data_IF_135644696819
#
_entry.id   IF_135644696819
#
_cell.length_a   1.000
_cell.length_b   1.000
_cell.length_c   1.000
_cell.angle_alpha   90.00
_cell.angle_beta   90.00
_cell.angle_gamma   90.00
#
_symmetry.space_group_name_H-M   'P 1'
#
loop_
_entity.id
_entity.type
_entity.pdbx_description
1 polymer ?
#
# COMPACT_ATOMS: atom_id res chain seq x y z
N UNK A 1 -25.54 12.58 -37.95
CA UNK A 1 -24.01 12.25 -37.82
C UNK A 1 -24.57 10.53 -37.07
N UNK A 2 -24.58 9.12 -38.00
CA UNK A 2 -25.16 8.37 -38.00
C UNK A 2 -24.74 7.24 -36.97
N UNK A 3 -25.61 6.41 -36.16
CA UNK A 3 -25.25 5.53 -35.21
C UNK A 3 -24.29 4.66 -36.05
N UNK A 4 -23.98 4.44 -37.57
CA UNK A 4 -23.69 3.17 -37.50
C UNK A 4 -22.37 3.74 -38.10
N UNK A 5 -21.12 5.08 -37.93
CA UNK A 5 -19.93 5.28 -38.13
C UNK A 5 -19.08 5.42 -36.76
N UNK A 6 -20.27 5.30 -35.61
CA UNK A 6 -19.38 5.28 -33.97
C UNK A 6 -19.59 3.79 -34.22
N UNK A 7 -20.38 2.75 -34.39
CA UNK A 7 -19.60 1.35 -34.46
C UNK A 7 -18.40 1.10 -35.41
N UNK A 8 -18.17 1.68 -36.38
CA UNK A 8 -17.11 1.23 -37.36
C UNK A 8 -16.12 2.13 -36.45
N UNK A 9 -15.87 2.61 -35.49
CA UNK A 9 -14.59 3.34 -34.62
C UNK A 9 -14.68 2.76 -33.73
N UNK A 10 -15.41 2.26 -33.08
CA UNK A 10 -14.93 1.34 -31.79
C UNK A 10 -14.32 -0.09 -32.38
N UNK A 11 -14.96 -0.68 -33.32
CA UNK A 11 -14.44 -1.82 -33.40
C UNK A 11 -12.94 -2.28 -33.87
N UNK A 12 -12.78 -0.85 -34.48
CA UNK A 12 -11.28 -0.81 -35.24
C UNK A 12 -9.82 -1.02 -34.28
N UNK A 13 -10.45 -0.61 -32.99
CA UNK A 13 -9.40 -0.52 -32.26
C UNK A 13 -9.32 -1.67 -31.06
N UNK A 14 -10.28 -2.53 -30.95
CA UNK A 14 -10.29 -3.22 -30.24
C UNK A 14 -9.84 -4.94 -31.20
N UNK A 15 -10.00 -4.79 -32.36
CA UNK A 15 -9.43 -5.98 -33.63
C UNK A 15 -7.78 -5.43 -33.58
N UNK A 16 -7.09 -4.71 -33.21
CA UNK A 16 -5.66 -4.36 -33.42
C UNK A 16 -4.56 -4.98 -32.35
N UNK A 17 -5.32 -5.64 -31.26
CA UNK A 17 -4.43 -6.45 -29.86
C UNK A 17 -3.93 -7.64 -30.64
N UNK A 18 -2.62 -7.73 -30.69
CA UNK A 18 -2.00 -8.95 -31.64
C UNK A 18 -2.35 -10.31 -30.38
N UNK A 19 -2.42 -11.09 -30.43
CA UNK A 19 -2.32 -12.21 -29.51
C UNK A 19 -0.94 -12.20 -28.68
N UNK A 20 0.06 -11.73 -29.19
CA UNK A 20 1.36 -12.36 -28.82
C UNK A 20 0.99 -10.53 -27.01
N UNK A 21 0.29 -9.30 -27.71
CA UNK A 21 0.24 -8.72 -26.52
C UNK A 21 -0.79 -8.48 -25.84
N UNK A 22 -1.77 -9.19 -25.98
CA UNK A 22 -3.14 -10.28 -24.91
C UNK A 22 -1.99 -11.32 -24.13
N UNK A 23 -1.29 -12.36 -24.58
CA UNK A 23 -0.15 -13.04 -24.03
C UNK A 23 0.33 -12.65 -22.83
N UNK A 24 1.46 -11.27 -23.57
CA UNK A 24 2.33 -10.64 -22.58
C UNK A 24 1.45 -9.31 -21.31
N UNK A 25 0.41 -9.28 -21.94
CA UNK A 25 -0.09 -8.35 -20.10
C UNK A 25 -0.40 -9.45 -19.59
N UNK A 26 -1.17 -10.50 -20.00
CA UNK A 26 -1.52 -11.58 -18.98
C UNK A 26 -0.40 -11.80 -18.49
N UNK A 27 1.02 -12.47 -18.55
CA UNK A 27 2.21 -12.78 -18.00
C UNK A 27 2.72 -11.67 -17.06
N UNK A 28 2.87 -10.00 -17.34
CA UNK A 28 3.26 -9.09 -16.77
C UNK A 28 1.80 -8.68 -15.82
N UNK A 29 0.71 -8.82 -16.37
CA UNK A 29 -0.60 -8.95 -14.67
C UNK A 29 -0.07 -10.16 -13.65
N UNK A 30 -0.11 -11.37 -14.63
CA UNK A 30 0.62 -12.79 -13.36
C UNK A 30 1.22 -12.03 -12.44
N UNK A 31 2.60 -11.46 -13.09
CA UNK A 31 3.74 -11.60 -12.46
C UNK A 31 3.65 -9.83 -11.56
N UNK A 32 3.01 -8.72 -11.55
CA UNK A 32 2.88 -7.85 -10.82
C UNK A 32 1.88 -8.68 -9.24
N UNK A 33 1.08 -9.55 -10.11
CA UNK A 33 -0.30 -9.95 -9.01
C UNK A 33 0.65 -10.72 -7.66
N UNK A 34 1.31 -11.42 -7.92
CA UNK A 34 2.82 -12.46 -7.28
C UNK A 34 3.42 -11.41 -6.53
N UNK A 35 4.20 -10.39 -6.77
CA UNK A 35 4.87 -9.42 -6.08
C UNK A 35 3.97 -8.70 -5.64
N UNK A 36 2.82 -8.35 -5.55
CA UNK A 36 1.89 -7.18 -5.19
C UNK A 36 1.29 -8.00 -4.10
N UNK A 37 1.37 -9.57 -3.93
CA UNK A 37 0.76 -10.03 -3.10
C UNK A 37 1.85 -10.59 -1.85
N UNK A 38 2.86 -11.05 -2.70
CA UNK A 38 3.66 -10.94 -1.80
C UNK A 38 4.52 -9.70 -0.62
N UNK A 39 4.58 -8.58 -1.19
CA UNK A 39 4.45 -7.44 -0.58
C UNK A 39 3.45 -7.15 0.25
N UNK A 40 2.24 -7.09 0.09
CA UNK A 40 1.02 -7.14 1.06
C UNK A 40 1.17 -7.99 2.33
N UNK A 41 1.45 -9.23 2.20
CA UNK A 41 1.80 -9.40 3.26
C UNK A 41 2.97 -9.93 4.14
N UNK A 42 4.32 -9.21 3.49
CA UNK A 42 5.31 -8.58 4.09
C UNK A 42 5.08 -7.31 4.84
N UNK A 43 4.48 -6.48 4.47
CA UNK A 43 3.77 -5.59 4.97
C UNK A 43 3.01 -5.71 6.35
N UNK A 44 1.74 -6.54 6.36
CA UNK A 44 1.22 -7.05 7.49
C UNK A 44 1.46 -7.71 8.40
N UNK A 45 2.63 -8.56 8.04
CA UNK A 45 3.35 -8.82 9.13
C UNK A 45 3.96 -7.81 10.21
N UNK A 46 5.04 -6.35 9.46
CA UNK A 46 5.17 -5.70 9.79
C UNK A 46 4.56 -4.82 10.63
N UNK A 47 3.19 -4.91 10.28
CA UNK A 47 2.19 -3.89 11.19
C UNK A 47 2.31 -5.12 11.97
N UNK A 48 1.79 -6.05 12.37
CA UNK A 48 1.91 -6.98 13.28
C UNK A 48 2.50 -7.30 14.22
N UNK A 49 3.87 -7.22 13.88
CA UNK A 49 5.41 -7.15 14.39
C UNK A 49 5.70 -5.70 15.07
N UNK A 50 5.15 -4.65 14.48
CA UNK A 50 5.78 -3.65 15.41
C UNK A 50 4.11 -3.36 16.34
N UNK A 51 3.00 -3.99 16.23
CA UNK A 51 1.77 -3.83 16.60
C UNK A 51 2.20 -4.61 18.15
N UNK A 52 3.04 -6.19 18.55
CA UNK A 52 3.15 -6.97 18.75
C UNK A 52 4.17 -6.07 20.16
N UNK A 53 5.28 -6.03 19.52
CA UNK A 53 6.26 -4.99 20.27
C UNK A 53 6.10 -3.82 21.11
N UNK A 54 5.09 -2.81 19.86
CA UNK A 54 4.64 -1.35 20.39
C UNK A 54 3.36 -1.72 22.28
N UNK A 55 2.11 -2.43 21.62
CA UNK A 55 1.40 -2.47 22.00
C UNK A 55 1.17 -3.64 22.57
N UNK A 56 1.48 -5.00 22.62
CA UNK A 56 1.71 -6.24 23.64
C UNK A 56 2.13 -6.07 24.16
N UNK A 57 3.57 -5.90 24.42
CA UNK A 57 5.05 -5.86 24.62
C UNK A 57 4.95 -4.92 25.82
N UNK A 58 5.46 -3.43 25.39
CA UNK A 58 5.40 -2.52 25.83
C UNK A 58 4.33 -1.57 27.05
N UNK A 59 3.11 -1.53 26.31
CA UNK A 59 1.38 -0.98 26.60
C UNK A 59 0.75 -2.31 27.65
N UNK A 60 1.08 -3.75 27.38
CA UNK A 60 0.00 -4.55 27.66
C UNK A 60 -1.26 -4.55 27.02
N UNK A 61 -1.44 -3.91 26.04
CA UNK A 61 -2.63 -3.78 24.99
C UNK A 61 -2.85 -4.52 23.70
N UNK A 62 -3.67 -5.66 23.58
CA UNK A 62 -4.02 -6.09 22.65
C UNK A 62 -4.92 -5.85 21.83
N UNK A 63 -4.72 -5.06 20.78
CA UNK A 63 -5.92 -4.54 19.29
C UNK A 63 -6.25 -5.74 18.96
N UNK A 64 -8.05 -5.32 19.03
CA UNK A 64 -8.80 -6.42 18.68
C UNK A 64 -8.13 -6.75 17.07
N UNK A 65 -8.09 -8.20 16.37
CA UNK A 65 -7.78 -8.84 15.23
C UNK A 65 -8.79 -8.31 14.35
N UNK A 66 -8.27 -7.91 12.56
CA UNK A 66 -9.52 -7.48 12.00
C UNK A 66 -10.75 -8.44 11.51
N UNK A 67 -11.93 -7.64 11.30
CA UNK A 67 -12.91 -8.42 10.95
C UNK A 67 -13.28 -10.04 10.26
N UNK A 68 -12.95 -10.63 11.15
CA UNK A 68 -13.29 -12.25 10.26
C UNK A 68 -11.66 -13.08 10.55
N UNK A 69 -11.14 -12.85 11.02
CA UNK A 69 -9.54 -13.22 11.92
C UNK A 69 -10.01 -13.81 13.44
N UNK A 70 -11.04 -14.06 13.99
CA UNK A 70 -11.19 -15.18 15.06
C UNK A 70 -11.21 -14.92 16.63
N UNK A 71 -9.96 -13.65 17.01
CA UNK A 71 -10.15 -12.92 18.21
C UNK A 71 -10.49 -11.75 18.02
N UNK A 72 -12.17 -11.20 18.74
CA UNK A 72 -12.28 -10.50 19.06
C UNK A 72 -12.23 -9.72 20.71
N UNK A 73 -11.37 -10.50 21.11
CA UNK A 73 -10.90 -10.05 22.78
C UNK A 73 -10.04 -9.36 22.65
N UNK A 74 -10.57 -8.01 22.69
CA UNK A 74 -9.87 -6.71 23.34
C UNK A 74 -9.23 -7.37 24.81
N UNK A 75 -8.08 -7.22 25.05
CA UNK A 75 -7.47 -7.15 26.41
C UNK A 75 -6.89 -5.66 26.73
N UNK A 76 -7.20 -5.32 27.59
CA UNK A 76 -7.11 -3.60 28.19
C UNK A 76 -5.95 -3.24 28.03
N UNK A 77 -5.21 -2.25 28.70
CA UNK A 77 -3.82 -1.85 28.56
C UNK A 77 -3.58 -2.32 30.23
N UNK A 78 -2.51 -2.67 30.26
CA UNK A 78 -1.72 -2.99 31.80
C UNK A 78 -1.38 -1.22 31.67
N UNK A 79 -1.24 -0.54 31.07
CA UNK A 79 -0.06 0.83 30.94
C UNK A 79 -0.26 1.62 29.67
N UNK A 80 -2.02 2.15 30.59
CA UNK A 80 -2.78 3.13 29.81
C UNK A 80 -2.22 4.49 29.68
N UNK A 81 -1.15 5.03 30.57
CA UNK A 81 -0.13 5.99 30.56
C UNK A 81 1.04 6.18 28.95
N UNK A 82 1.01 4.58 28.37
CA UNK A 82 2.09 5.14 27.60
C UNK A 82 1.57 5.02 26.25
N UNK A 83 -0.13 4.35 25.93
CA UNK A 83 -0.09 4.75 24.57
C UNK A 83 -0.26 5.91 24.09
N UNK A 84 -0.67 7.28 24.42
CA UNK A 84 0.26 8.52 24.03
C UNK A 84 1.69 8.73 23.39
N UNK A 85 2.54 8.69 24.46
CA UNK A 85 4.02 8.05 23.93
C UNK A 85 3.89 6.96 22.89
N UNK A 86 3.66 6.05 22.71
CA UNK A 86 3.62 5.43 21.32
C UNK A 86 3.34 6.03 20.23
N UNK A 87 2.14 5.91 20.48
CA UNK A 87 1.27 6.60 19.46
C UNK A 87 1.67 7.88 19.38
N UNK A 88 2.27 8.91 19.54
CA UNK A 88 3.31 10.31 19.37
C UNK A 88 4.44 9.61 18.84
N UNK A 89 5.08 8.99 19.35
CA UNK A 89 6.84 8.76 19.21
C UNK A 89 7.06 7.59 17.55
N UNK A 90 5.32 6.97 17.66
CA UNK A 90 5.36 5.96 16.17
C UNK A 90 5.22 7.01 14.84
N UNK A 91 4.53 8.04 15.37
CA UNK A 91 4.18 9.18 14.28
C UNK A 91 5.19 10.10 13.77
N UNK A 92 5.88 10.40 15.19
CA UNK A 92 7.12 11.08 15.35
C UNK A 92 8.60 10.54 13.97
N UNK A 93 8.99 9.10 14.60
CA UNK A 93 9.61 8.15 13.97
C UNK A 93 8.94 8.12 12.47
N UNK A 94 7.87 7.85 11.96
CA UNK A 94 7.07 7.67 10.77
C UNK A 94 7.54 8.73 9.77
N UNK A 95 7.27 10.32 10.44
CA UNK A 95 7.55 11.51 10.00
C UNK A 95 8.84 11.35 9.69
N UNK A 96 9.61 11.00 10.49
CA UNK A 96 11.02 11.95 10.39
C UNK A 96 11.81 10.64 9.08
N UNK A 97 11.24 9.35 8.76
CA UNK A 97 11.49 8.18 7.71
C UNK A 97 11.29 9.12 6.63
N UNK A 98 9.84 9.76 6.75
CA UNK A 98 9.52 10.09 5.53
C UNK A 98 10.29 11.20 4.97
N UNK A 99 10.38 12.23 5.41
CA UNK A 99 11.23 13.47 5.17
C UNK A 99 12.18 13.28 5.03
N UNK A 100 13.16 12.59 5.65
CA UNK A 100 14.41 12.32 5.59
C UNK A 100 14.45 11.53 4.33
N UNK A 101 14.16 9.98 4.28
CA UNK A 101 14.50 9.16 2.76
C UNK A 101 13.48 9.08 1.98
N UNK A 102 12.55 10.03 2.20
CA UNK A 102 11.30 10.10 0.36
C UNK A 102 10.62 11.14 1.20
N UNK A 103 10.68 12.45 0.90
CA UNK A 103 9.27 13.26 1.24
C UNK A 103 8.50 13.41 -0.07
N UNK A 104 8.28 12.65 -0.46
CA UNK A 104 7.90 12.14 -1.91
C UNK A 104 6.69 11.00 -1.56
N UNK A 105 7.15 10.12 -0.54
CA UNK A 105 6.11 9.07 0.14
C UNK A 105 4.99 9.87 1.12
N UNK A 106 5.00 11.13 1.19
CA UNK A 106 3.93 11.87 2.15
C UNK A 106 2.15 11.55 1.70
N UNK A 107 1.41 11.55 2.10
CA UNK A 107 0.04 11.31 2.21
C UNK A 107 -0.23 10.28 2.11
N UNK A 108 -1.50 9.74 1.19
CA UNK A 108 -2.23 8.43 1.46
C UNK A 108 -1.03 7.72 -0.03
N UNK A 109 -1.07 7.91 -0.93
CA UNK A 109 -0.39 6.97 -1.49
C UNK A 109 -1.06 6.68 -2.76
N UNK A 110 -2.58 6.62 -2.89
CA UNK A 110 -3.49 6.27 -3.92
C UNK A 110 -3.19 8.16 -4.51
N UNK A 111 -3.19 8.87 -4.29
CA UNK A 111 -3.22 10.28 -4.94
C UNK A 111 -1.47 10.19 -6.00
N UNK A 112 -0.42 9.71 -5.17
CA UNK A 112 0.69 9.85 -6.17
C UNK A 112 0.24 8.31 -7.09
N UNK A 113 -0.51 7.65 -7.06
CA UNK A 113 -0.38 6.29 -7.96
C UNK A 113 -1.14 7.37 -9.23
N UNK A 114 -2.31 7.91 -8.85
CA UNK A 114 -3.23 8.75 -9.60
C UNK A 114 -2.34 10.04 -10.84
N UNK A 115 -1.92 10.65 -9.84
CA UNK A 115 -0.48 11.72 -10.13
C UNK A 115 0.27 10.80 -11.43
N UNK A 116 0.78 9.77 -10.63
CA UNK A 116 1.73 9.06 -11.31
C UNK A 116 1.21 8.56 -12.81
N UNK A 117 0.27 8.12 -13.12
CA UNK A 117 -0.89 7.81 -14.10
C UNK A 117 -1.09 8.83 -15.27
N UNK A 118 -1.41 10.38 -14.48
CA UNK A 118 -2.03 11.20 -15.57
C UNK A 118 -0.62 12.31 -15.87
N UNK A 119 0.42 12.65 -15.17
CA UNK A 119 1.28 13.65 -15.14
C UNK A 119 2.85 12.93 -15.48
N UNK A 120 3.04 11.62 -14.94
CA UNK A 120 4.47 11.21 -15.15
C UNK A 120 4.57 9.80 -15.76
N UNK A 121 3.54 9.58 -16.70
CA UNK A 121 3.78 8.10 -17.80
C UNK A 121 3.27 7.23 -17.16
N UNK A 122 3.19 6.87 -15.70
CA UNK A 122 2.95 6.05 -14.83
C UNK A 122 3.83 5.55 -14.09
N UNK A 123 5.22 6.01 -14.29
CA UNK A 123 6.54 5.96 -13.86
C UNK A 123 6.37 6.59 -11.57
N UNK A 124 6.77 5.88 -11.43
CA UNK A 124 6.83 5.86 -10.08
C UNK A 124 7.77 6.01 -9.38
N UNK A 125 8.53 6.37 -8.10
CA UNK A 125 9.74 6.37 -7.58
C UNK A 125 9.86 5.21 -6.92
N UNK A 126 10.77 4.00 -7.05
CA UNK A 126 11.05 2.67 -6.62
C UNK A 126 11.40 3.09 -5.38
N UNK A 127 12.31 3.70 -4.55
CA UNK A 127 12.62 4.28 -3.21
C UNK A 127 11.04 4.41 -2.71
N UNK A 128 10.55 4.99 -2.70
CA UNK A 128 9.19 5.60 -2.35
C UNK A 128 8.66 4.47 -1.64
N UNK A 129 8.49 2.98 -2.36
CA UNK A 129 7.73 2.24 -1.76
C UNK A 129 8.30 1.26 -0.44
N UNK A 130 9.92 1.24 -0.36
CA UNK A 130 10.31 0.74 1.23
C UNK A 130 10.10 1.51 1.93
N UNK A 131 10.19 3.03 2.27
CA UNK A 131 9.89 4.36 2.70
C UNK A 131 8.66 3.85 3.28
N UNK A 132 7.19 4.29 2.48
CA UNK A 132 6.22 3.93 2.78
C UNK A 132 5.69 2.97 3.48
N UNK A 133 6.17 1.49 3.38
CA UNK A 133 5.97 0.32 3.93
C UNK A 133 6.32 0.67 5.17
N UNK A 134 7.76 0.86 5.65
CA UNK A 134 8.19 0.84 6.88
C UNK A 134 7.52 1.85 7.88
N UNK A 135 7.00 3.46 7.13
CA UNK A 135 6.73 4.61 7.71
C UNK A 135 5.21 4.12 8.12
N UNK A 136 4.18 3.40 7.10
CA UNK A 136 2.47 3.23 7.61
C UNK A 136 2.80 1.94 8.62
N UNK A 137 3.48 0.88 8.37
CA UNK A 137 3.67 -0.22 9.43
C UNK A 137 4.26 0.49 10.93
N UNK A 138 4.72 1.04 10.94
CA UNK A 138 5.25 1.74 12.23
C UNK A 138 3.93 3.06 12.70
N UNK A 139 3.54 3.82 11.81
CA UNK A 139 2.54 4.47 12.08
C UNK A 139 1.06 3.46 12.62
N UNK A 140 0.97 2.57 11.89
CA UNK A 140 -0.51 1.54 11.85
C UNK A 140 -0.28 0.74 13.43
N UNK A 141 1.21 0.43 13.34
CA UNK A 141 1.50 -0.69 14.69
C UNK A 141 1.68 0.06 15.78
N UNK A 142 1.99 0.91 15.77
CA UNK A 142 1.96 2.02 17.13
C UNK A 142 0.38 2.58 17.73
N UNK A 143 -0.94 1.82 16.74
CA UNK A 143 -2.07 2.58 17.10
C UNK A 143 -2.29 3.64 16.44
N UNK A 144 -1.47 4.37 15.24
CA UNK A 144 -2.66 5.32 14.80
C UNK A 144 -3.47 5.07 13.64
N UNK A 145 -3.97 5.61 13.21
CA UNK A 145 -4.95 6.21 12.44
C UNK A 145 -4.63 5.62 11.01
N UNK A 146 -4.28 4.73 10.30
CA UNK A 146 -3.98 4.67 8.80
C UNK A 146 -4.40 3.38 8.27
N UNK A 147 -4.56 3.75 6.84
CA UNK A 147 -5.13 2.56 6.03
C UNK A 147 -3.85 1.58 5.29
N UNK A 148 -4.30 0.53 4.65
CA UNK A 148 -3.23 -0.22 4.16
C UNK A 148 -3.09 -0.45 2.92
N UNK A 149 -4.58 0.28 2.44
CA UNK A 149 -4.28 0.56 1.05
C UNK A 149 -3.55 1.20 -0.15
N UNK A 150 -3.02 2.50 0.74
CA UNK A 150 -2.01 3.21 -0.45
C UNK A 150 -1.30 2.29 0.02
N UNK A 151 0.01 1.95 0.68
CA UNK A 151 1.15 1.48 0.60
C UNK A 151 0.88 0.00 -0.33
N UNK A 152 -0.29 -1.13 -0.08
CA UNK A 152 -0.32 -2.25 -0.94
C UNK A 152 -0.84 -1.40 -2.44
N UNK A 153 -1.17 -0.38 -2.53
CA UNK A 153 -1.50 -0.14 -3.79
C UNK A 153 -0.33 0.22 -4.83
N UNK A 154 0.93 0.79 -3.65
CA UNK A 154 2.01 1.46 -4.49
C UNK A 154 3.20 -0.28 -4.52
N UNK A 155 2.75 -0.78 -3.55
CA UNK A 155 4.04 -1.84 -4.29
C UNK A 155 3.79 -2.28 -5.36
N UNK A 156 2.10 -2.70 -5.74
CA UNK A 156 1.82 -2.96 -7.03
C UNK A 156 2.11 -2.42 -8.07
N UNK A 157 1.76 -1.17 -8.27
CA UNK A 157 1.46 0.13 -8.96
C UNK A 157 3.44 0.60 -9.46
N UNK A 158 3.99 0.51 -7.78
CA UNK A 158 5.57 0.63 -8.39
C UNK A 158 6.28 -0.39 -8.88
N UNK A 159 5.66 -1.36 -8.81
CA UNK A 159 6.46 -3.06 -9.25
C UNK A 159 6.16 -2.62 -10.85
N UNK A 160 4.92 -2.50 -10.99
CA UNK A 160 4.59 -2.69 -12.17
C UNK A 160 4.73 -1.40 -13.47
N UNK A 161 5.28 -0.27 -13.08
CA UNK A 161 5.94 0.85 -13.33
C UNK A 161 8.11 0.62 -13.78
N UNK A 162 8.10 -0.38 -12.80
CA UNK A 162 9.91 -1.00 -12.89
C UNK A 162 9.59 -1.84 -14.06
N UNK A 163 8.72 -2.46 -14.12
CA UNK A 163 8.83 -3.86 -15.46
C UNK A 163 8.36 -3.32 -17.10
N UNK A 164 7.54 -2.35 -16.96
CA UNK A 164 6.72 -1.70 -18.20
C UNK A 164 7.74 -0.95 -18.81
#
# INVERSE_FOLDING_TARGET
MTLASLRRRTTGRLGRLSTDALVRAVWLGVLIGVVAGVGAILFFEAIELVTHLLLEEIAGYKPPSPLGEGSAETFGPDRLWLLPFLLGGGGLVAGILVFTLAPEAEGHGTDAAIEAFHQHSGRSRVRVIPVKLVASAITIGSGGAAGREGPTAQIGGGFGSFIA
#
